data_IF_001593528993
#
_entry.id   IF_001593528993
#
_cell.length_a   1.000
_cell.length_b   1.000
_cell.length_c   1.000
_cell.angle_alpha   90.00
_cell.angle_beta   90.00
_cell.angle_gamma   90.00
#
_symmetry.space_group_name_H-M   'P 1'
#
loop_
_entity.id
_entity.type
_entity.pdbx_description
1 polymer ?
#
# COMPACT_ATOMS: atom_id res chain seq x y z
N UNK A 1 46.77 2.21 -22.50
CA UNK A 1 45.31 2.72 -22.12
C UNK A 1 44.80 2.11 -20.85
N UNK A 2 44.78 2.94 -19.81
CA UNK A 2 43.79 2.47 -18.87
C UNK A 2 42.27 2.75 -19.04
N UNK A 3 41.91 1.42 -19.30
CA UNK A 3 40.16 0.63 -19.33
C UNK A 3 39.89 1.25 -18.24
N UNK A 4 39.49 2.57 -18.03
CA UNK A 4 38.76 2.76 -16.62
C UNK A 4 37.46 1.93 -17.24
N UNK A 5 36.85 1.02 -16.49
CA UNK A 5 35.93 0.51 -16.44
C UNK A 5 34.91 1.33 -15.65
N UNK A 6 34.39 1.79 -16.14
CA UNK A 6 32.79 2.54 -15.69
C UNK A 6 32.33 1.84 -15.27
N UNK A 7 32.37 1.94 -13.77
CA UNK A 7 31.48 1.13 -12.86
C UNK A 7 30.07 1.37 -13.22
N UNK A 8 29.58 0.06 -13.37
CA UNK A 8 28.48 0.16 -14.07
C UNK A 8 27.27 0.63 -12.99
N UNK A 9 26.57 1.54 -13.46
CA UNK A 9 25.59 2.40 -12.72
C UNK A 9 24.45 1.66 -12.15
N UNK A 10 24.46 0.95 -11.15
CA UNK A 10 23.70 -0.04 -10.50
C UNK A 10 23.23 0.84 -9.28
N UNK A 11 21.53 0.82 -9.20
CA UNK A 11 20.60 1.46 -8.18
C UNK A 11 20.00 0.39 -7.85
N UNK A 12 19.39 0.62 -6.28
CA UNK A 12 18.25 0.21 -5.87
C UNK A 12 17.59 1.24 -4.76
N UNK A 13 16.29 0.73 -4.92
CA UNK A 13 15.05 1.47 -4.78
C UNK A 13 14.34 0.68 -3.60
N UNK A 14 13.68 1.00 -2.42
CA UNK A 14 13.27 0.19 -1.77
C UNK A 14 11.96 1.14 -1.64
N UNK A 15 10.39 0.44 -1.79
CA UNK A 15 9.38 0.64 -1.29
C UNK A 15 8.68 -0.23 -0.24
N UNK A 16 7.87 0.73 1.24
CA UNK A 16 7.89 -0.42 2.34
C UNK A 16 6.34 -1.06 1.81
N UNK A 17 6.34 -2.32 2.78
CA UNK A 17 4.24 -2.07 2.45
C UNK A 17 3.66 -1.16 3.31
N UNK A 18 2.54 -1.14 3.83
CA UNK A 18 1.83 -0.21 4.39
C UNK A 18 0.43 -0.63 4.92
N UNK A 19 0.29 -0.30 6.42
CA UNK A 19 -1.05 -0.37 6.83
C UNK A 19 -2.39 1.02 6.83
N UNK A 20 -3.10 0.61 6.41
CA UNK A 20 -4.24 1.62 5.99
C UNK A 20 -5.22 1.65 7.53
N UNK A 21 -4.22 2.78 9.05
CA UNK A 21 -5.08 2.46 9.89
C UNK A 21 -5.89 3.21 9.93
N UNK A 22 -7.06 4.03 9.38
CA UNK A 22 -8.37 4.63 9.22
C UNK A 22 -8.64 5.39 8.16
N UNK A 23 -9.76 5.32 7.33
CA UNK A 23 -10.53 5.74 6.49
C UNK A 23 -10.99 5.23 5.08
N UNK A 24 -10.26 3.64 5.21
CA UNK A 24 -10.05 2.78 3.81
C UNK A 24 -11.70 2.56 3.94
N UNK A 25 -12.34 1.83 3.02
CA UNK A 25 -11.66 2.34 1.49
C UNK A 25 -12.29 3.99 0.93
N UNK A 26 -12.44 5.06 1.96
CA UNK A 26 -13.22 6.43 1.24
C UNK A 26 -12.09 7.15 0.61
N UNK A 27 -10.89 6.64 0.22
CA UNK A 27 -10.12 7.42 -0.57
C UNK A 27 -10.29 6.99 -1.61
N UNK A 28 -10.70 6.07 -2.36
CA UNK A 28 -11.68 5.91 -4.01
C UNK A 28 -12.89 7.04 -3.92
N UNK A 29 -13.41 7.46 -2.83
CA UNK A 29 -14.42 8.22 -3.02
C UNK A 29 -14.60 9.64 -2.37
N UNK A 30 -13.54 9.91 -2.37
CA UNK A 30 -13.20 11.63 -2.26
C UNK A 30 -13.50 11.62 -0.57
N UNK A 31 -12.58 10.91 -0.10
CA UNK A 31 -12.64 10.80 1.52
C UNK A 31 -11.37 11.76 1.95
N UNK A 32 -11.06 10.36 3.09
CA UNK A 32 -10.09 10.73 4.14
C UNK A 32 -9.10 9.59 4.45
N UNK A 33 -7.76 9.70 4.53
CA UNK A 33 -7.55 8.32 5.73
C UNK A 33 -5.87 8.76 5.96
N UNK A 34 -5.53 7.81 7.05
CA UNK A 34 -4.23 7.49 7.65
C UNK A 34 -3.63 6.13 7.77
N UNK A 35 -2.36 6.19 7.02
CA UNK A 35 -1.65 4.88 6.77
C UNK A 35 -0.58 5.31 6.74
N UNK A 36 0.34 4.23 7.27
CA UNK A 36 1.93 3.90 7.76
C UNK A 36 2.31 2.88 7.11
N UNK A 37 3.61 2.91 6.84
CA UNK A 37 4.71 1.96 5.99
C UNK A 37 5.27 1.37 7.09
N UNK A 38 5.45 0.15 6.74
CA UNK A 38 5.98 -1.65 7.62
C UNK A 38 7.40 -1.32 7.12
N UNK A 39 8.23 -1.39 8.18
CA UNK A 39 9.75 -1.94 7.79
C UNK A 39 10.34 -3.47 7.66
N UNK A 40 9.63 -4.24 8.34
CA UNK A 40 9.68 -5.56 7.74
C UNK A 40 9.62 -5.73 6.51
N UNK A 41 9.20 -5.41 5.82
CA UNK A 41 8.02 -5.97 4.82
C UNK A 41 7.81 -4.79 3.36
N UNK A 42 8.75 -5.48 2.30
CA UNK A 42 8.90 -4.46 1.48
C UNK A 42 9.51 -5.38 0.02
N UNK A 43 9.32 -4.27 -1.07
CA UNK A 43 9.78 -4.36 -2.40
C UNK A 43 10.60 -3.68 -2.68
N UNK A 44 11.99 -4.18 -3.78
CA UNK A 44 12.89 -4.16 -4.16
C UNK A 44 12.91 -4.02 -5.03
N UNK A 45 13.66 -2.97 -6.22
CA UNK A 45 13.77 -2.67 -7.58
C UNK A 45 14.99 -2.37 -7.98
N UNK A 46 15.94 -3.13 -8.55
CA UNK A 46 17.44 -3.00 -8.75
C UNK A 46 17.03 -2.37 -10.55
N UNK A 47 17.43 -1.29 -11.14
CA UNK A 47 17.78 -0.46 -12.20
C UNK A 47 19.37 -0.66 -12.69
N UNK A 48 19.81 -0.84 -13.33
CA UNK A 48 21.15 -0.74 -14.22
C UNK A 48 21.25 -0.75 -15.55
N UNK A 49 22.47 0.29 -15.78
CA UNK A 49 22.63 0.54 -17.23
C UNK A 49 22.94 -0.86 -17.93
N UNK A 50 22.71 -0.72 -19.14
CA UNK A 50 22.74 -1.84 -20.48
C UNK A 50 22.96 -1.43 -21.69
N UNK A 51 22.77 -2.29 -22.61
CA UNK A 51 22.81 -2.07 -24.11
C UNK A 51 21.44 -2.47 -24.34
N UNK A 52 20.99 -3.13 -23.95
CA UNK A 52 19.41 -3.24 -24.48
C UNK A 52 18.73 -3.11 -22.89
N UNK A 53 17.27 -2.33 -23.43
CA UNK A 53 15.89 -2.15 -22.27
C UNK A 53 15.56 -3.82 -21.62
N UNK A 54 16.06 -3.85 -20.58
CA UNK A 54 15.28 -5.67 -20.35
C UNK A 54 14.66 -5.79 -19.04
N UNK A 55 13.47 -6.05 -18.95
CA UNK A 55 12.92 -6.00 -18.06
C UNK A 55 12.89 -7.95 -17.33
N UNK A 56 13.96 -7.96 -16.35
CA UNK A 56 13.82 -9.52 -15.72
C UNK A 56 12.93 -10.02 -15.29
N UNK A 57 12.30 -11.18 -15.82
CA UNK A 57 11.48 -12.23 -14.86
C UNK A 57 12.11 -12.19 -13.93
N UNK A 58 11.44 -12.66 -12.67
CA UNK A 58 11.53 -12.86 -10.96
C UNK A 58 11.40 -14.24 -11.07
N UNK A 59 12.40 -14.95 -10.92
CA UNK A 59 12.48 -16.21 -10.66
C UNK A 59 11.41 -17.28 -10.14
N UNK A 60 10.69 -16.75 -8.63
CA UNK A 60 10.14 -17.34 -8.25
C UNK A 60 8.40 -16.96 -8.24
N UNK A 61 8.13 -15.75 -8.75
CA UNK A 61 6.61 -14.54 -9.03
C UNK A 61 6.13 -14.84 -10.52
N UNK A 62 7.66 -14.66 -11.48
CA UNK A 62 7.36 -14.26 -13.19
C UNK A 62 7.68 -15.71 -13.63
N UNK A 63 6.94 -17.06 -13.33
CA UNK A 63 7.19 -18.29 -14.03
C UNK A 63 6.92 -18.64 -15.16
N UNK A 64 7.68 -19.62 -16.14
CA UNK A 64 7.11 -19.63 -17.34
C UNK A 64 7.28 -20.85 -17.93
N UNK A 65 8.15 -21.54 -16.63
CA UNK A 65 8.90 -22.79 -16.82
C UNK A 65 8.28 -23.90 -15.84
N UNK A 66 7.44 -24.77 -15.97
CA UNK A 66 7.13 -25.67 -14.60
C UNK A 66 7.69 -27.27 -15.30
N UNK A 67 8.07 -27.94 -14.05
CA UNK A 67 7.96 -28.84 -14.10
C UNK A 67 6.84 -30.26 -14.79
N UNK A 68 5.90 -29.83 -14.77
CA UNK A 68 4.78 -30.63 -14.82
C UNK A 68 3.32 -28.86 -15.01
N UNK A 69 2.43 -30.15 -15.72
CA UNK A 69 1.30 -29.31 -15.63
C UNK A 69 0.64 -29.53 -14.30
N UNK A 70 0.28 -30.38 -13.43
CA UNK A 70 -0.02 -29.94 -11.94
C UNK A 70 0.79 -29.11 -11.46
N UNK A 71 2.08 -28.90 -11.28
CA UNK A 71 2.82 -27.95 -10.54
C UNK A 71 2.46 -26.60 -11.60
N UNK A 72 2.10 -26.27 -12.86
CA UNK A 72 1.75 -25.10 -12.94
C UNK A 72 0.29 -24.81 -12.51
N UNK A 73 -0.73 -26.06 -12.24
CA UNK A 73 -1.83 -25.38 -11.53
C UNK A 73 -1.57 -24.98 -10.53
N UNK A 74 -1.56 -25.86 -9.60
CA UNK A 74 -1.24 -25.68 -7.93
C UNK A 74 -0.54 -24.64 -7.86
N UNK A 75 0.50 -24.05 -8.45
CA UNK A 75 1.10 -22.31 -8.73
C UNK A 75 0.02 -21.02 -9.01
N UNK A 76 -0.80 -21.66 -9.92
CA UNK A 76 -1.67 -20.62 -10.51
C UNK A 76 -3.12 -20.63 -9.22
N UNK A 77 -3.47 -21.73 -8.81
CA UNK A 77 -4.29 -21.83 -7.66
C UNK A 77 -4.02 -20.61 -6.71
N UNK A 78 -2.93 -20.68 -5.95
CA UNK A 78 -2.32 -20.28 -5.01
C UNK A 78 -2.07 -19.03 -5.29
N UNK A 79 -1.07 -18.63 -6.31
CA UNK A 79 -0.49 -17.37 -6.84
C UNK A 79 -1.01 -16.66 -7.96
N UNK A 80 -2.09 -17.04 -8.44
CA UNK A 80 -2.46 -16.53 -9.51
C UNK A 80 -1.48 -16.66 -11.04
N UNK A 81 -1.70 -16.19 -12.20
CA UNK A 81 -1.53 -16.18 -13.58
C UNK A 81 -0.44 -14.98 -13.48
N UNK A 82 -0.16 -13.48 -12.71
CA UNK A 82 0.25 -12.48 -12.93
C UNK A 82 1.86 -12.38 -11.86
N UNK A 83 3.32 -11.76 -12.71
CA UNK A 83 3.97 -11.89 -12.02
C UNK A 83 3.81 -10.36 -11.39
N UNK A 84 5.33 -9.50 -11.43
CA UNK A 84 5.71 -8.30 -11.45
C UNK A 84 6.11 -7.84 -12.73
N UNK A 85 6.58 -8.17 -13.53
CA UNK A 85 6.88 -7.83 -15.19
C UNK A 85 5.91 -7.29 -15.39
N UNK A 86 4.84 -7.27 -15.72
CA UNK A 86 3.56 -6.47 -15.98
C UNK A 86 3.52 -5.06 -15.18
N UNK A 87 3.77 -5.00 -13.63
CA UNK A 87 3.70 -3.66 -13.36
C UNK A 87 5.22 -2.76 -13.72
N UNK A 88 6.21 -3.46 -13.77
CA UNK A 88 7.52 -2.75 -14.15
C UNK A 88 7.40 -2.12 -15.94
N UNK A 89 6.44 -2.89 -16.51
CA UNK A 89 6.43 -2.35 -18.23
C UNK A 89 5.19 -1.31 -18.22
N UNK A 90 4.37 -1.44 -17.36
CA UNK A 90 3.01 -0.32 -16.89
C UNK A 90 3.76 0.51 -16.40
N UNK A 91 4.70 0.83 -15.39
CA UNK A 91 5.39 2.44 -15.04
C UNK A 91 5.88 2.95 -16.15
N UNK A 92 6.88 1.78 -16.72
CA UNK A 92 7.55 2.34 -17.51
C UNK A 92 7.23 3.30 -18.43
N UNK A 93 5.86 2.61 -18.95
CA UNK A 93 4.94 3.43 -20.49
C UNK A 93 4.38 4.65 -19.48
N UNK A 94 4.00 4.39 -18.01
CA UNK A 94 3.22 6.03 -17.81
C UNK A 94 4.40 7.24 -17.34
N UNK A 95 5.90 6.27 -16.94
CA UNK A 95 6.29 7.38 -16.66
C UNK A 95 7.24 7.83 -17.87
N UNK A 96 7.14 7.19 -19.14
CA UNK A 96 7.89 7.80 -20.43
C UNK A 96 6.36 8.95 -20.74
N UNK A 97 5.47 8.59 -20.83
CA UNK A 97 4.53 9.41 -21.49
C UNK A 97 4.08 10.42 -20.17
N UNK A 98 4.24 10.64 -18.78
CA UNK A 98 4.05 11.62 -18.00
C UNK A 98 5.58 12.41 -18.84
N UNK A 99 6.78 11.89 -18.80
CA UNK A 99 7.70 12.89 -19.46
C UNK A 99 7.78 13.83 -20.69
N UNK A 100 7.22 12.90 -21.36
CA UNK A 100 6.96 13.71 -22.63
C UNK A 100 5.55 14.90 -22.31
N UNK A 101 4.45 14.73 -21.72
CA UNK A 101 3.36 15.49 -21.81
C UNK A 101 3.96 16.35 -20.74
N UNK A 102 4.92 16.31 -19.84
CA UNK A 102 5.62 17.02 -19.07
C UNK A 102 6.47 17.95 -19.78
N UNK A 103 6.95 17.89 -20.96
CA UNK A 103 7.93 18.41 -21.85
C UNK A 103 9.45 18.43 -20.87
N UNK A 104 9.74 17.09 -20.33
CA UNK A 104 10.60 16.32 -19.68
C UNK A 104 11.49 15.31 -20.45
N UNK A 105 12.26 16.26 -21.09
CA UNK A 105 12.90 15.67 -22.20
C UNK A 105 14.09 14.31 -21.45
N UNK A 106 13.88 13.11 -21.81
CA UNK A 106 14.74 11.94 -21.34
C UNK A 106 16.01 11.32 -22.18
N UNK A 107 17.13 11.08 -21.89
CA UNK A 107 18.38 10.73 -22.31
C UNK A 107 17.97 9.27 -23.00
N UNK A 108 18.51 9.38 -24.40
CA UNK A 108 18.12 7.84 -24.94
C UNK A 108 19.51 6.80 -24.54
N UNK A 109 18.77 6.17 -23.01
CA UNK A 109 19.55 5.28 -22.63
C UNK A 109 18.79 3.97 -22.44
N UNK A 110 19.34 3.27 -22.14
CA UNK A 110 18.61 1.83 -22.22
C UNK A 110 19.63 1.49 -20.27
N UNK A 111 18.27 0.67 -19.98
CA UNK A 111 19.01 -0.63 -18.46
C UNK A 111 17.95 -1.42 -18.35
N UNK A 112 18.42 -2.26 -17.61
CA UNK A 112 17.56 -3.66 -17.14
C UNK A 112 17.31 -3.32 -15.47
N UNK A 113 15.74 -3.42 -15.38
CA UNK A 113 14.90 -3.70 -13.93
C UNK A 113 14.71 -4.94 -13.77
N UNK A 114 14.97 -5.29 -12.38
CA UNK A 114 14.38 -6.18 -12.21
C UNK A 114 13.56 -6.14 -10.48
N UNK A 115 13.09 -7.05 -9.78
CA UNK A 115 12.54 -6.45 -8.36
C UNK A 115 12.55 -8.11 -7.49
N UNK A 116 12.76 -7.31 -6.57
CA UNK A 116 12.23 -8.82 -5.11
C UNK A 116 11.38 -8.34 -4.14
N UNK A 117 10.59 -9.21 -3.73
CA UNK A 117 10.05 -8.39 -2.50
C UNK A 117 9.71 -9.88 -1.41
N UNK A 118 9.81 -9.35 -0.15
CA UNK A 118 9.18 -10.49 0.96
C UNK A 118 7.31 -10.29 1.62
N UNK A 119 7.09 -9.11 0.76
CA UNK A 119 5.76 -8.79 1.23
C UNK A 119 4.86 -10.30 0.83
N UNK A 120 4.07 -10.08 1.25
CA UNK A 120 3.63 -11.75 1.32
C UNK A 120 2.04 -11.46 0.62
N UNK A 121 1.83 -12.14 -0.76
CA UNK A 121 0.88 -11.78 -1.46
C UNK A 121 -0.44 -12.16 -0.73
N UNK A 122 -1.65 -11.24 -1.71
CA UNK A 122 -3.08 -11.51 -1.26
C UNK A 122 -2.75 -10.67 0.75
N UNK A 123 -2.31 -10.03 0.96
CA UNK A 123 -2.26 -9.81 2.72
C UNK A 123 -2.71 -8.43 2.79
N UNK A 124 -3.17 -7.96 1.79
CA UNK A 124 -3.57 -6.64 2.45
C UNK A 124 -2.87 -5.44 2.60
N UNK A 125 -1.26 -5.46 1.81
CA UNK A 125 -0.53 -5.05 2.37
C UNK A 125 0.18 -4.16 1.24
N UNK A 126 -0.42 -4.10 0.50
CA UNK A 126 0.39 -3.38 -0.96
C UNK A 126 1.35 -4.10 -1.35
N UNK A 127 1.90 -4.99 -1.79
CA UNK A 127 2.82 -5.67 -2.57
C UNK A 127 2.83 -4.76 -3.87
N UNK A 128 2.06 -4.91 -4.66
CA UNK A 128 1.64 -4.73 -6.33
C UNK A 128 2.27 -3.78 -5.97
N UNK A 129 1.70 -2.03 -5.71
CA UNK A 129 1.98 -0.89 -5.62
C UNK A 129 3.82 -0.11 -5.16
N UNK A 130 3.80 -1.14 -4.12
CA UNK A 130 5.27 -0.88 -3.78
C UNK A 130 6.27 -1.14 -4.75
N UNK A 131 6.13 -2.47 -5.82
CA UNK A 131 7.02 -2.89 -6.80
C UNK A 131 7.22 -1.75 -7.68
N UNK A 132 5.82 -1.00 -7.80
CA UNK A 132 5.43 -0.11 -8.99
C UNK A 132 6.53 1.27 -8.35
N UNK A 133 6.25 1.69 -7.28
CA UNK A 133 7.06 2.56 -6.31
C UNK A 133 8.13 2.58 -6.38
N UNK A 134 8.97 1.50 -6.04
CA UNK A 134 10.12 1.35 -6.38
C UNK A 134 10.37 1.34 -7.32
N UNK A 135 10.13 0.96 -8.73
CA UNK A 135 10.62 1.13 -9.80
C UNK A 135 10.13 2.65 -10.69
N UNK A 136 9.52 3.36 -9.73
CA UNK A 136 9.14 4.92 -10.70
C UNK A 136 10.17 5.67 -9.67
N UNK A 137 10.93 5.24 -8.52
CA UNK A 137 12.00 6.04 -7.35
C UNK A 137 13.29 5.27 -8.39
N UNK A 138 13.68 4.29 -9.21
CA UNK A 138 14.72 4.01 -9.81
C UNK A 138 14.90 5.15 -11.54
N UNK A 139 13.66 4.64 -12.11
CA UNK A 139 13.45 5.71 -13.09
C UNK A 139 13.45 7.14 -12.66
N UNK A 140 13.18 8.19 -11.91
CA UNK A 140 13.30 9.47 -11.00
C UNK A 140 14.90 9.82 -11.30
N UNK A 141 15.72 8.63 -10.70
CA UNK A 141 17.01 9.07 -10.44
C UNK A 141 17.75 8.33 -11.22
N UNK A 142 17.49 7.44 -12.23
CA UNK A 142 18.23 6.73 -12.71
C UNK A 142 18.27 8.44 -14.27
N UNK A 143 17.16 8.77 -14.36
CA UNK A 143 17.01 10.27 -15.89
C UNK A 143 17.39 11.30 -15.05
N UNK A 144 17.36 11.72 -13.28
CA UNK A 144 17.96 12.39 -12.81
C UNK A 144 16.53 13.86 -12.99
N UNK A 145 15.76 12.97 -12.96
CA UNK A 145 14.88 13.74 -13.05
C UNK A 145 13.18 13.97 -11.86
N UNK A 146 14.23 13.40 -10.71
CA UNK A 146 13.02 13.95 -9.22
C UNK A 146 12.88 14.94 -9.12
N UNK A 147 13.34 15.77 -8.96
CA UNK A 147 13.38 17.31 -8.86
C UNK A 147 11.87 17.74 -9.57
N UNK A 148 11.88 17.28 -11.05
CA UNK A 148 11.01 17.79 -11.95
C UNK A 148 9.45 17.75 -11.65
N UNK A 149 9.62 16.14 -11.28
CA UNK A 149 8.36 15.68 -10.69
C UNK A 149 8.06 15.33 -8.99
N UNK A 150 6.78 16.57 -9.05
CA UNK A 150 6.85 16.75 -7.65
C UNK A 150 6.00 15.62 -7.05
N UNK A 151 6.58 14.97 -5.11
CA UNK A 151 6.28 14.27 -4.85
C UNK A 151 4.92 13.90 -4.41
N UNK A 152 4.09 14.54 -4.74
CA UNK A 152 2.60 14.64 -4.45
C UNK A 152 1.79 14.64 -6.24
N UNK A 153 2.80 14.38 -7.29
CA UNK A 153 2.11 13.96 -8.24
C UNK A 153 2.25 12.19 -8.53
N UNK A 154 3.61 11.89 -7.88
CA UNK A 154 4.06 10.43 -7.92
C UNK A 154 3.19 9.02 -7.08
N UNK A 155 2.15 9.28 -6.37
CA UNK A 155 1.24 8.75 -6.36
C UNK A 155 0.20 8.29 -7.37
N UNK A 156 0.02 9.21 -8.24
CA UNK A 156 -1.35 9.19 -9.45
C UNK A 156 -0.29 8.71 -10.34
N UNK A 157 0.95 8.57 -10.85
CA UNK A 157 1.68 7.91 -11.74
C UNK A 157 1.69 6.56 -11.46
N UNK A 158 1.95 5.88 -10.35
CA UNK A 158 1.82 4.44 -9.84
C UNK A 158 0.41 3.85 -9.83
N UNK A 159 -0.36 4.53 -9.59
CA UNK A 159 -2.28 4.54 -9.78
C UNK A 159 -2.15 3.84 -11.05
N UNK A 160 -1.79 5.33 -11.68
CA UNK A 160 -1.65 5.20 -13.44
C UNK A 160 -1.50 3.64 -13.95
N UNK A 161 -0.23 3.62 -13.87
CA UNK A 161 0.21 1.95 -14.14
C UNK A 161 -0.34 0.97 -13.66
N UNK A 162 -1.14 1.32 -12.70
CA UNK A 162 -1.64 -0.32 -12.00
C UNK A 162 -3.53 -0.14 -12.98
N UNK A 163 -4.03 1.07 -13.33
CA UNK A 163 -5.35 1.22 -14.08
C UNK A 163 -5.09 0.74 -15.46
N UNK A 164 -3.64 0.79 -16.20
CA UNK A 164 -3.28 -0.10 -17.10
C UNK A 164 -3.88 -1.51 -17.30
N UNK A 165 -3.32 -1.88 -16.05
CA UNK A 165 -3.47 -2.71 -16.10
C UNK A 165 -5.13 -3.91 -14.98
N UNK A 166 -5.65 -2.46 -15.44
CA UNK A 166 -7.13 -3.08 -15.18
C UNK A 166 -7.50 -3.72 -13.51
N UNK A 167 -5.97 -2.68 -12.92
CA UNK A 167 -6.14 -3.27 -11.41
C UNK A 167 -7.21 -1.87 -11.01
N UNK A 168 -8.24 -2.32 -10.45
CA UNK A 168 -8.78 -1.04 -9.16
C UNK A 168 -8.43 -1.06 -8.21
N UNK A 169 -7.58 0.33 -8.06
CA UNK A 169 -7.48 0.30 -6.71
C UNK A 169 -7.17 2.15 -5.95
N UNK A 170 -6.90 2.07 -4.70
CA UNK A 170 -7.13 3.94 -4.54
C UNK A 170 -5.67 4.26 -4.34
N UNK A 171 -5.95 5.84 -4.20
CA UNK A 171 -4.62 6.31 -3.71
C UNK A 171 -3.55 5.90 -2.90
N UNK A 172 -4.62 5.63 -1.46
CA UNK A 172 -4.15 5.67 -0.14
C UNK A 172 -2.64 4.67 -0.24
N UNK A 173 -2.50 3.54 -0.83
CA UNK A 173 -0.89 2.60 -0.66
C UNK A 173 -0.31 3.41 -1.35
N UNK A 174 -0.13 4.41 -2.47
CA UNK A 174 0.87 4.64 -3.22
C UNK A 174 1.18 5.99 -2.01
N UNK A 175 0.62 6.91 -2.17
CA UNK A 175 0.62 7.57 -0.83
C UNK A 175 1.71 7.44 0.03
N UNK A 176 1.09 6.41 0.93
CA UNK A 176 1.85 6.11 1.91
C UNK A 176 3.24 4.99 1.64
N UNK A 177 3.45 4.59 0.58
CA UNK A 177 4.40 4.52 -0.20
C UNK A 177 5.61 5.41 -0.67
N UNK A 178 5.16 6.20 -1.32
CA UNK A 178 6.07 7.43 -1.82
C UNK A 178 6.61 8.35 -0.58
N UNK A 179 5.52 8.12 0.28
CA UNK A 179 5.73 9.45 1.50
C UNK A 179 6.80 8.60 2.60
N UNK A 180 6.41 7.39 2.98
CA UNK A 180 6.95 6.49 3.65
C UNK A 180 5.90 7.30 5.21
N UNK A 181 6.89 6.31 6.50
CA UNK A 181 6.35 7.39 7.99
C UNK A 181 4.85 6.58 7.67
N UNK A 182 4.25 7.66 8.76
CA UNK A 182 2.76 8.00 8.90
C UNK A 182 2.43 8.95 8.15
N UNK A 183 1.55 9.05 7.34
CA UNK A 183 0.67 10.00 6.57
C UNK A 183 -0.93 9.85 6.71
N UNK A 184 -1.24 11.25 7.01
CA UNK A 184 -2.59 11.86 6.90
C UNK A 184 -2.85 12.48 5.46
N UNK A 185 -4.30 11.91 4.63
CA UNK A 185 -4.28 11.94 3.50
C UNK A 185 -5.82 12.44 3.55
N UNK A 186 -5.74 13.31 2.60
CA UNK A 186 -6.81 14.27 1.95
C UNK A 186 -7.46 14.53 0.72
N UNK A 187 -8.40 13.14 0.10
CA UNK A 187 -8.54 13.05 -0.93
C UNK A 187 -10.18 13.47 -1.65
N UNK A 188 -10.49 14.52 -1.08
CA UNK A 188 -11.55 16.02 -0.95
C UNK A 188 -11.46 15.99 -2.83
N UNK A 189 -13.08 16.09 -3.15
CA UNK A 189 -13.07 16.28 -4.60
C UNK A 189 -12.55 18.10 -4.79
N UNK A 190 -12.68 18.33 -3.98
CA UNK A 190 -11.96 20.07 -4.15
C UNK A 190 -10.17 19.91 -4.11
N UNK A 191 -9.88 19.64 -3.53
CA UNK A 191 -8.40 19.34 -3.25
C UNK A 191 -7.96 18.91 -5.20
N UNK A 192 -8.49 17.57 -5.16
CA UNK A 192 -8.29 16.78 -6.28
C UNK A 192 -8.80 17.79 -7.51
N UNK A 193 -9.43 18.47 -7.27
CA UNK A 193 -10.01 19.27 -8.78
C UNK A 193 -8.73 20.63 -8.92
N UNK A 194 -8.61 20.84 -7.93
CA UNK A 194 -8.02 22.09 -7.97
C UNK A 194 -6.03 21.99 -7.91
N UNK A 195 -6.05 20.52 -7.76
CA UNK A 195 -4.61 20.88 -7.78
C UNK A 195 -4.08 19.35 -8.44
N UNK A 196 -4.83 18.57 -8.33
CA UNK A 196 -4.83 17.66 -9.52
C UNK A 196 -4.60 16.25 -8.75
N UNK A 197 -4.47 16.33 -6.97
CA UNK A 197 -3.98 15.45 -6.15
C UNK A 197 -4.73 15.72 -4.76
N UNK A 198 -4.27 14.70 -4.23
CA UNK A 198 -4.80 15.29 -2.63
C UNK A 198 -3.56 15.66 -1.76
N UNK A 199 -4.15 16.22 -0.79
CA UNK A 199 -3.47 17.15 0.33
C UNK A 199 -2.89 15.69 1.39
N UNK A 200 -1.65 15.88 1.16
CA UNK A 200 -0.28 14.52 1.96
C UNK A 200 -0.22 15.62 2.80
N UNK A 201 -0.14 15.19 4.20
CA UNK A 201 0.28 15.67 5.60
C UNK A 201 1.64 14.18 6.21
N UNK A 202 2.35 14.77 5.86
CA UNK A 202 3.49 13.72 6.71
C UNK A 202 3.31 13.93 8.08
N UNK A 203 2.89 12.95 9.36
CA UNK A 203 3.16 12.74 10.58
C UNK A 203 4.30 12.29 11.20
N UNK A 204 4.73 12.58 12.63
CA UNK A 204 5.63 12.41 13.18
C UNK A 204 5.09 10.59 14.07
N UNK A 205 5.91 9.57 13.71
CA UNK A 205 5.63 8.65 14.03
C UNK A 205 5.35 8.22 15.30
N UNK A 206 6.29 8.88 16.48
CA UNK A 206 6.00 8.50 17.72
C UNK A 206 4.85 8.90 17.94
N UNK A 207 3.68 9.29 17.42
CA UNK A 207 2.27 9.60 17.68
C UNK A 207 1.45 8.02 17.34
N UNK A 208 2.44 6.97 17.02
CA UNK A 208 1.71 5.46 16.84
C UNK A 208 1.73 5.21 18.13
N UNK A 209 0.97 4.60 18.58
CA UNK A 209 1.23 3.05 19.77
C UNK A 209 1.53 2.40 19.34
N UNK A 210 2.29 1.58 20.05
CA UNK A 210 2.33 -0.23 20.02
C UNK A 210 1.41 -0.71 19.03
N UNK A 211 1.37 -1.08 17.81
CA UNK A 211 0.22 -1.83 16.54
C UNK A 211 1.34 -3.05 16.29
N UNK A 212 -0.08 -4.24 16.28
CA UNK A 212 0.61 -5.04 15.97
C UNK A 212 -0.06 -6.19 14.51
N UNK A 213 0.77 -6.75 13.60
CA UNK A 213 0.03 -7.14 12.67
C UNK A 213 -0.20 -8.38 12.83
N UNK A 214 -1.28 -8.91 12.31
CA UNK A 214 -1.91 -10.27 12.69
C UNK A 214 -1.90 -11.03 10.93
N UNK A 215 -1.85 -11.94 10.43
CA UNK A 215 -2.46 -12.36 9.45
C UNK A 215 -1.95 -13.89 9.05
N UNK A 216 -2.63 -14.64 8.47
CA UNK A 216 -2.54 -16.18 8.44
C UNK A 216 -1.28 -16.33 7.20
N UNK A 217 -0.09 -17.55 7.41
CA UNK A 217 0.78 -18.07 6.52
C UNK A 217 0.27 -18.39 5.10
N UNK A 218 -0.46 -19.36 5.15
CA UNK A 218 -1.80 -19.70 4.08
C UNK A 218 -2.90 -18.87 3.64
N UNK A 219 -3.04 -18.07 3.31
CA UNK A 219 -4.39 -16.98 2.84
C UNK A 219 -5.30 -17.84 1.97
N UNK A 220 -6.46 -18.32 2.46
CA UNK A 220 -7.26 -19.33 1.63
C UNK A 220 -7.58 -18.17 0.73
N UNK A 221 -8.19 -18.43 -0.57
CA UNK A 221 -8.50 -17.62 -1.70
C UNK A 221 -10.32 -17.25 -1.67
N UNK A 222 -9.96 -15.96 -0.38
CA UNK A 222 -11.15 -15.29 0.09
C UNK A 222 -11.18 -13.87 -0.65
N UNK A 223 -10.85 -13.57 -1.62
CA UNK A 223 -11.17 -12.05 -2.21
C UNK A 223 -12.06 -12.71 -3.81
N UNK A 224 -12.61 -13.72 -3.96
CA UNK A 224 -13.10 -14.19 -5.37
C UNK A 224 -14.50 -13.29 -5.74
N UNK A 225 -14.90 -12.80 -4.23
CA UNK A 225 -16.10 -12.37 -4.33
C UNK A 225 -16.60 -11.23 -4.71
N UNK A 226 -17.15 -10.40 -5.90
CA UNK A 226 -17.04 -9.46 -6.64
C UNK A 226 -18.40 -8.58 -5.45
N UNK A 227 -17.64 -7.74 -5.15
CA UNK A 227 -18.69 -6.80 -4.35
C UNK A 227 -18.96 -5.81 -4.91
N UNK A 228 -20.57 -5.55 -4.96
CA UNK A 228 -21.38 -4.45 -5.89
C UNK A 228 -20.96 -2.88 -4.82
N UNK A 229 -20.46 -2.91 -3.98
CA UNK A 229 -20.18 -1.43 -2.83
C UNK A 229 -20.00 -0.18 -3.98
N UNK A 230 -19.21 -0.37 -5.26
CA UNK A 230 -18.62 0.72 -5.87
C UNK A 230 -19.91 0.64 -7.37
N UNK A 231 -20.54 -0.21 -7.47
CA UNK A 231 -21.68 -0.26 -8.21
C UNK A 231 -22.86 0.55 -7.67
N UNK A 232 -23.43 0.26 -6.38
CA UNK A 232 -24.01 0.46 -5.23
C UNK A 232 -23.66 2.40 -4.94
N UNK A 233 -22.56 2.51 -5.18
CA UNK A 233 -22.39 4.27 -5.18
C UNK A 233 -22.13 4.89 -6.05
N UNK A 234 -21.90 4.32 -7.22
CA UNK A 234 -22.39 4.81 -8.43
C UNK A 234 -24.14 5.25 -8.70
N UNK A 235 -24.81 4.50 -8.57
CA UNK A 235 -26.23 3.83 -8.30
C UNK A 235 -26.62 4.97 -7.22
N UNK A 236 -26.18 5.64 -6.56
CA UNK A 236 -26.90 6.71 -5.68
C UNK A 236 -27.07 5.94 -4.29
N UNK A 237 -26.50 4.79 -3.49
CA UNK A 237 -27.13 4.06 -2.75
C UNK A 237 -26.80 4.76 -1.60
N UNK A 238 -27.97 5.60 -1.15
CA UNK A 238 -27.68 6.98 0.21
C UNK A 238 -26.62 6.41 1.65
N UNK A 239 -27.36 4.48 1.88
CA UNK A 239 -26.46 3.98 3.00
C UNK A 239 -25.10 3.44 2.72
N UNK A 240 -24.58 3.32 1.10
CA UNK A 240 -22.99 3.13 0.68
C UNK A 240 -22.68 4.67 1.35
N UNK A 241 -23.58 5.81 0.74
CA UNK A 241 -23.08 7.15 0.30
C UNK A 241 -22.77 7.41 1.70
N UNK A 242 -23.63 7.54 2.63
CA UNK A 242 -23.36 8.04 4.03
C UNK A 242 -22.22 7.29 5.21
N UNK A 243 -22.20 6.00 4.79
CA UNK A 243 -21.20 5.36 5.34
C UNK A 243 -19.96 5.59 4.84
N UNK A 244 -19.55 5.33 3.77
CA UNK A 244 -18.45 6.26 3.12
C UNK A 244 -17.97 7.63 3.82
N UNK A 245 -18.84 8.20 4.05
CA UNK A 245 -18.53 9.84 4.32
C UNK A 245 -19.08 9.42 5.77
N UNK A 246 -18.81 8.86 6.75
CA UNK A 246 -18.74 8.53 8.20
C UNK A 246 -17.54 8.02 7.71
N UNK A 247 -16.82 6.92 7.11
CA UNK A 247 -15.53 6.53 7.37
C UNK A 247 -14.42 7.25 7.08
N UNK A 248 -14.92 8.43 6.15
CA UNK A 248 -13.74 9.76 6.50
C UNK A 248 -13.71 10.40 6.66
N UNK A 249 -14.86 10.39 7.82
CA UNK A 249 -14.81 11.10 9.22
C UNK A 249 -13.84 10.37 10.25
N UNK A 250 -13.78 9.16 10.74
CA UNK A 250 -13.30 8.34 11.17
C UNK A 250 -11.59 8.75 10.95
N UNK A 251 -11.00 9.17 9.61
CA UNK A 251 -9.74 9.31 9.50
C UNK A 251 -9.86 10.62 9.96
N UNK A 252 -10.51 11.66 10.03
CA UNK A 252 -10.02 12.92 10.31
C UNK A 252 -10.20 12.87 12.28
N UNK A 253 -11.20 12.09 12.88
CA UNK A 253 -11.29 11.80 14.05
C UNK A 253 -9.87 11.66 14.87
N UNK A 254 -9.67 10.24 13.86
CA UNK A 254 -8.11 9.13 14.43
C UNK A 254 -6.96 10.33 14.06
N UNK A 255 -6.60 11.37 13.20
CA UNK A 255 -5.53 12.08 12.85
C UNK A 255 -5.64 13.30 14.28
N UNK A 256 -6.55 13.72 14.47
CA UNK A 256 -6.97 14.73 16.09
C UNK A 256 -6.35 13.73 17.25
N UNK A 257 -6.76 12.21 17.04
CA UNK A 257 -6.98 11.47 18.40
C UNK A 257 -5.34 10.81 18.31
N UNK A 258 -4.76 10.63 17.77
CA UNK A 258 -3.07 10.74 17.31
C UNK A 258 -2.39 11.72 17.56
N UNK A 259 -3.10 12.79 17.22
CA UNK A 259 -2.27 14.33 17.85
C UNK A 259 -2.73 14.65 19.31
N UNK A 260 -3.29 14.05 19.99
CA UNK A 260 -3.91 14.08 21.28
C UNK A 260 -3.36 12.89 22.22
N UNK A 261 -2.40 11.47 21.91
CA UNK A 261 -2.55 10.38 21.69
C UNK A 261 -3.27 9.91 22.95
N UNK A 262 -4.87 9.86 22.18
CA UNK A 262 -6.08 9.84 22.38
C UNK A 262 -6.29 8.16 22.43
N UNK A 263 -5.17 6.98 22.46
CA UNK A 263 -5.49 5.97 21.99
C UNK A 263 -7.05 5.20 22.31
N UNK A 264 -7.81 5.41 23.09
CA UNK A 264 -8.71 4.68 23.61
C UNK A 264 -9.67 4.79 23.03
N UNK A 265 -9.99 6.42 22.15
CA UNK A 265 -10.22 6.99 20.88
C UNK A 265 -9.70 6.25 19.60
N UNK A 266 -8.72 6.38 19.04
CA UNK A 266 -8.30 5.54 17.83
C UNK A 266 -8.87 4.20 17.95
N UNK A 267 -8.53 2.96 19.21
CA UNK A 267 -9.12 1.64 19.40
C UNK A 267 -10.65 2.09 18.75
N UNK A 268 -11.11 2.75 19.51
CA UNK A 268 -13.28 2.77 19.08
C UNK A 268 -13.34 2.79 17.43
N UNK A 269 -12.36 4.47 16.94
CA UNK A 269 -12.51 4.51 15.77
C UNK A 269 -12.09 3.45 14.90
N UNK A 270 -11.05 2.65 15.09
CA UNK A 270 -10.60 1.60 14.54
C UNK A 270 -11.54 0.31 14.20
N UNK A 271 -12.35 -0.13 15.77
CA UNK A 271 -13.20 -1.07 15.18
C UNK A 271 -14.49 -0.35 14.80
N UNK A 272 -14.98 0.82 14.61
CA UNK A 272 -15.97 1.25 13.84
C UNK A 272 -15.71 1.39 12.07
N UNK A 273 -14.63 1.45 12.03
CA UNK A 273 -14.09 1.67 10.83
C UNK A 273 -14.60 0.28 9.82
N UNK A 274 -13.89 -0.77 10.67
CA UNK A 274 -13.92 -2.29 9.95
C UNK A 274 -15.57 -2.58 10.13
N UNK A 275 -16.52 -2.05 11.29
CA UNK A 275 -17.88 -2.43 11.41
C UNK A 275 -18.55 -1.78 10.20
N UNK A 276 -18.25 -0.77 9.93
CA UNK A 276 -19.27 0.17 8.60
C UNK A 276 -18.61 -0.50 7.39
N UNK A 277 -17.48 -0.74 7.38
CA UNK A 277 -16.30 -1.74 6.24
C UNK A 277 -17.60 -3.55 6.13
N UNK A 278 -17.81 -4.41 7.16
CA UNK A 278 -18.69 -5.33 7.47
C UNK A 278 -19.65 -5.04 6.85
N UNK A 279 -20.32 -4.05 7.03
CA UNK A 279 -21.97 -3.54 6.62
C UNK A 279 -22.21 -3.29 5.44
N UNK A 280 -20.89 -2.44 4.40
CA UNK A 280 -21.33 -2.44 3.00
C UNK A 280 -20.88 -3.35 2.73
N UNK A 281 -19.39 -4.44 2.42
CA UNK A 281 -19.09 -4.88 1.88
C UNK A 281 -20.11 -6.65 2.05
N UNK A 282 -20.53 -6.89 3.35
CA UNK A 282 -21.05 -7.91 3.46
C UNK A 282 -20.30 -9.32 4.17
N UNK A 283 -20.55 -10.15 4.56
CA UNK A 283 -19.73 -11.48 4.84
C UNK A 283 -19.02 -12.08 3.98
N UNK A 284 -19.69 -12.05 2.83
CA UNK A 284 -19.26 -13.30 1.73
C UNK A 284 -18.08 -12.24 0.74
N UNK A 285 -17.89 -10.89 0.72
CA UNK A 285 -17.08 -10.52 0.25
C UNK A 285 -15.40 -10.05 1.11
N UNK A 286 -16.08 -10.38 2.26
CA UNK A 286 -15.02 -10.22 2.91
C UNK A 286 -14.29 -11.55 3.47
N UNK A 287 -14.90 -12.08 3.47
CA UNK A 287 -14.47 -13.71 3.68
C UNK A 287 -14.24 -14.15 5.05
N UNK A 288 -14.87 -15.61 5.71
CA UNK A 288 -14.73 -15.93 7.09
C UNK A 288 -13.35 -16.07 7.85
N UNK A 289 -12.43 -16.09 6.82
CA UNK A 289 -10.94 -16.10 7.08
C UNK A 289 -10.99 -15.13 8.01
N UNK A 290 -10.83 -14.04 7.06
CA UNK A 290 -10.42 -12.41 7.62
C UNK A 290 -11.29 -11.67 8.46
N UNK A 291 -13.00 -12.31 8.64
CA UNK A 291 -13.57 -11.70 9.98
C UNK A 291 -12.96 -12.59 11.36
N UNK A 292 -12.52 -13.54 11.01
CA UNK A 292 -12.01 -14.53 12.12
C UNK A 292 -10.70 -13.70 12.67
N UNK A 293 -9.92 -13.28 11.87
CA UNK A 293 -8.82 -12.87 12.34
C UNK A 293 -9.34 -11.65 13.06
N UNK A 294 -10.23 -10.48 12.30
CA UNK A 294 -10.61 -9.25 13.13
C UNK A 294 -11.19 -9.95 14.40
N UNK A 295 -12.25 -10.87 14.78
CA UNK A 295 -12.64 -11.44 15.83
C UNK A 295 -11.71 -11.74 16.89
N UNK A 296 -11.04 -12.56 16.55
CA UNK A 296 -9.81 -13.23 17.46
C UNK A 296 -9.18 -11.74 18.41
N UNK A 297 -8.77 -10.92 17.52
CA UNK A 297 -8.37 -9.73 18.65
C UNK A 297 -9.27 -9.20 19.51
N UNK A 298 -10.24 -8.90 18.90
CA UNK A 298 -11.38 -8.44 19.46
C UNK A 298 -12.15 -9.43 20.96
N UNK A 299 -11.75 -10.16 20.45
CA UNK A 299 -12.32 -11.80 21.96
C UNK A 299 -11.03 -10.79 23.50
N UNK A 300 -10.16 -10.61 22.69
CA UNK A 300 -9.31 -9.85 24.19
C UNK A 300 -9.18 -8.72 24.61
N UNK A 301 -10.24 -8.00 23.93
CA UNK A 301 -10.35 -6.55 23.89
C UNK A 301 -9.40 -5.66 23.15
N UNK A 302 -8.95 -6.43 22.34
CA UNK A 302 -7.85 -5.48 21.37
C UNK A 302 -8.79 -4.71 20.14
N UNK A 303 -8.24 -3.65 19.83
CA UNK A 303 -9.36 -3.26 18.58
C UNK A 303 -8.24 -3.48 17.53
N UNK A 304 -9.44 -3.73 16.46
CA UNK A 304 -8.71 -4.34 15.42
C UNK A 304 -9.24 -4.01 13.68
N UNK A 305 -8.77 -4.16 12.78
CA UNK A 305 -9.28 -4.31 11.63
C UNK A 305 -8.66 -4.46 10.20
N UNK A 306 -9.01 -4.70 9.21
CA UNK A 306 -8.15 -4.97 7.92
C UNK A 306 -6.88 -3.96 7.57
N UNK A 307 -5.62 -4.09 7.39
CA UNK A 307 -4.90 -3.49 6.52
C UNK A 307 -5.08 -2.53 5.65
N UNK A 308 -5.68 -3.80 4.84
CA UNK A 308 -6.12 -3.40 3.65
C UNK A 308 -7.55 -3.67 2.81
N UNK A 309 -7.63 -4.61 2.04
CA UNK A 309 -9.08 -5.06 1.78
C UNK A 309 -8.60 -6.45 2.09
N UNK A 310 -8.26 -6.93 2.35
CA UNK A 310 -8.08 -8.59 2.99
C UNK A 310 -6.66 -9.03 3.49
N UNK A 311 -6.78 -10.52 4.00
CA UNK A 311 -5.66 -10.89 3.86
C UNK A 311 -4.53 -10.57 5.61
N UNK A 312 -5.10 -9.92 6.17
CA UNK A 312 -3.88 -9.42 7.38
C UNK A 312 -4.92 -8.10 7.63
N UNK A 313 -4.80 -8.16 9.28
CA UNK A 313 -5.56 -7.56 10.05
C UNK A 313 -4.74 -6.26 10.96
N UNK A 314 -4.51 -4.93 11.33
CA UNK A 314 -3.94 -4.51 12.38
C UNK A 314 -4.17 -4.49 13.98
N UNK A 315 -4.12 -4.24 14.89
CA UNK A 315 -4.43 -4.66 16.27
C UNK A 315 -3.97 -3.11 17.42
N UNK A 316 -4.54 -2.74 17.87
CA UNK A 316 -4.25 -1.98 18.96
C UNK A 316 -4.93 -2.31 20.33
N UNK A 317 -3.67 -2.57 21.25
CA UNK A 317 -4.05 -3.11 22.52
C UNK A 317 -3.84 -2.10 23.36
N UNK A 318 -5.14 -1.19 23.63
CA UNK A 318 -5.26 0.11 25.26
C UNK A 318 -5.12 -0.63 26.30
N UNK A 319 -4.95 -1.88 26.80
CA UNK A 319 -5.01 -2.15 28.19
C UNK A 319 -3.39 -2.33 28.06
N UNK A 320 -2.65 -2.69 27.30
CA UNK A 320 -1.07 -2.55 27.31
C UNK A 320 -0.45 -3.79 27.14
N UNK A 321 0.57 -4.42 27.93
CA UNK A 321 1.38 -5.67 27.77
C UNK A 321 0.48 -6.48 28.06
N UNK A 322 -0.23 -6.70 29.29
CA UNK A 322 -1.42 -8.24 29.42
C UNK A 322 -2.37 -8.52 28.84
N UNK A 323 -2.67 -7.60 27.45
CA UNK A 323 -3.54 -7.52 26.20
C UNK A 323 -2.70 -8.18 25.32
N UNK A 324 -1.48 -7.59 25.39
CA UNK A 324 -0.50 -8.02 24.27
C UNK A 324 -0.67 -9.42 24.34
N UNK A 325 -0.27 -10.18 25.51
CA UNK A 325 0.19 -11.20 25.81
C UNK A 325 -1.13 -12.38 25.43
N UNK A 326 -2.58 -11.88 25.73
CA UNK A 326 -3.64 -12.64 25.61
C UNK A 326 -3.93 -12.84 23.53
N UNK A 327 -3.24 -11.67 23.42
CA UNK A 327 -3.50 -11.08 21.92
C UNK A 327 -2.78 -12.18 20.89
N UNK A 328 -1.69 -12.32 21.71
CA UNK A 328 -0.36 -13.32 21.08
C UNK A 328 -0.84 -14.97 20.78
N UNK A 329 -1.23 -14.82 22.41
CA UNK A 329 -1.96 -16.44 22.78
C UNK A 329 -3.53 -16.94 21.79
N UNK A 330 -4.32 -16.04 22.06
CA UNK A 330 -5.59 -16.56 20.58
C UNK A 330 -5.07 -16.57 19.97
N UNK A 331 -4.38 -15.62 18.83
CA UNK A 331 -3.50 -15.91 17.55
C UNK A 331 -3.47 -16.98 17.14
N UNK A 332 -2.17 -17.09 17.92
CA UNK A 332 -1.24 -18.19 18.13
C UNK A 332 -2.31 -20.00 18.22
N UNK A 333 -2.90 -20.05 19.53
CA UNK A 333 -4.38 -21.09 19.00
C UNK A 333 -5.31 -21.43 17.63
N UNK A 334 -5.66 -19.79 17.29
CA UNK A 334 -6.27 -19.88 16.05
C UNK A 334 -5.82 -19.58 14.78
N UNK A 335 -4.49 -20.32 15.15
CA UNK A 335 -3.43 -20.78 13.67
C UNK A 335 -3.11 -19.11 12.71
N UNK A 336 -3.41 -18.05 13.77
CA UNK A 336 -2.52 -16.91 13.00
C UNK A 336 -0.73 -16.70 13.39
N UNK A 337 -0.52 -16.31 13.18
CA UNK A 337 0.66 -15.46 13.46
C UNK A 337 0.31 -13.35 13.01
N UNK A 338 0.94 -13.27 14.70
CA UNK A 338 1.20 -11.74 15.30
C UNK A 338 2.38 -11.80 15.56
N UNK A 339 2.69 -10.39 14.97
CA UNK A 339 4.34 -9.81 15.12
C UNK A 339 3.90 -7.85 16.02
N UNK A 340 4.73 -7.27 16.47
CA UNK A 340 4.92 -5.93 16.46
C UNK A 340 5.15 -5.62 15.61
N UNK A 341 4.64 -4.17 14.91
CA UNK A 341 4.90 -3.90 13.87
C UNK A 341 6.11 -2.37 14.03
N UNK A 342 6.80 -2.81 13.72
CA UNK A 342 7.98 -1.53 13.29
C UNK A 342 7.79 -0.94 12.21
N UNK A 343 7.80 0.46 12.25
CA UNK A 343 7.07 1.60 11.61
C UNK A 343 8.33 2.24 10.74
N UNK A 344 7.63 2.01 9.32
CA UNK A 344 9.17 2.74 8.11
C UNK A 344 9.39 3.93 8.51
N UNK A 345 10.98 4.71 8.45
CA UNK A 345 10.78 6.48 8.13
C UNK A 345 10.31 6.42 7.09
N UNK A 346 10.11 7.88 6.86
CA UNK A 346 10.03 8.72 5.74
C UNK A 346 10.46 8.68 4.56
N UNK A 347 10.06 8.20 3.32
CA UNK A 347 11.13 7.77 2.27
C UNK A 347 11.41 9.23 1.71
N UNK A 348 10.81 10.20 1.76
CA UNK A 348 11.27 11.52 1.17
C UNK A 348 12.43 12.03 1.29
N UNK A 349 13.40 12.47 0.83
CA UNK A 349 14.74 13.14 1.30
C UNK A 349 14.43 14.56 2.06
N UNK A 350 15.47 15.14 2.26
CA UNK A 350 15.25 16.41 3.23
C UNK A 350 14.86 17.56 2.31
N UNK A 351 15.34 17.70 1.11
CA UNK A 351 15.03 18.65 0.55
C UNK A 351 13.43 18.31 0.06
N UNK A 352 13.03 17.20 -0.38
CA UNK A 352 11.52 16.53 -0.57
C UNK A 352 10.48 17.43 0.75
N UNK A 353 11.25 16.95 1.95
CA UNK A 353 10.21 17.17 3.29
C UNK A 353 9.97 19.06 3.10
N UNK A 354 11.19 19.49 2.74
CA UNK A 354 11.63 20.62 2.73
C UNK A 354 10.32 21.73 2.00
N UNK A 355 10.41 21.31 0.56
CA UNK A 355 9.85 22.13 -0.47
C UNK A 355 8.08 22.02 0.04
N UNK A 356 7.71 20.55 0.79
CA UNK A 356 6.29 20.46 0.84
C UNK A 356 5.90 21.39 2.19
N UNK A 357 7.20 21.76 3.01
CA UNK A 357 7.35 22.77 4.01
C UNK A 357 6.47 24.09 3.21
N UNK A 358 7.08 24.95 2.66
CA UNK A 358 7.07 26.19 1.57
C UNK A 358 5.92 25.92 0.98
N UNK A 359 4.70 24.70 0.71
CA UNK A 359 3.70 25.00 0.08
C UNK A 359 2.37 25.14 1.45
N UNK A 360 2.55 24.85 2.33
CA UNK A 360 1.61 24.60 3.25
C UNK A 360 1.30 26.52 3.99
#
# INVERSE_FOLDING_TARGET
MVVVMEKEMEMERRAYARVGLLGNPSDVYGGRAVSFAVAGLWATVRLRASDDLLVQPHPRHDLVAFPSLHALVERLDGGGYYGGVRLLLAICRVFHDHCKHSGIALEDKNFALSYDTNIPRQAGLSGSSAIVCAALSCLLDFYGVRDRIGVEVRPSLILNAEKELGIVAGLQDRVAQVYGGLVYMDFSQEHMDKLGHGVYTPLDVDLLPPLYLIYAENPSDSGKVHSSVRQRWLDGDEFVISSMKEVAHLAYDGHNALLQKNYAELARLMNRNFDLRRKMFGDDALGELNIKMVEVARSVGAASKFTGSGGAVVALCPDGDAQVELLKTACQEAGFVVEQIEVAPSALTKEELANLSSHQ
#
